data_IF_991643419493
#
_entry.id   IF_991643419493
#
_cell.length_a   1.000
_cell.length_b   1.000
_cell.length_c   1.000
_cell.angle_alpha   90.00
_cell.angle_beta   90.00
_cell.angle_gamma   90.00
#
_symmetry.space_group_name_H-M   'P 1'
#
loop_
_entity.id
_entity.type
_entity.pdbx_description
1 polymer ?
#
# COMPACT_ATOMS: atom_id res chain seq x y z
N UNK A 1 21.01 19.30 -12.03
CA UNK A 1 20.17 18.59 -11.34
C UNK A 1 19.08 17.84 -11.83
N UNK A 2 18.29 18.90 -12.39
CA UNK A 2 17.07 18.39 -12.92
C UNK A 2 17.15 17.51 -14.37
N UNK A 3 18.21 17.86 -15.29
CA UNK A 3 18.20 16.72 -16.15
C UNK A 3 18.63 15.45 -16.09
N UNK A 4 19.09 15.24 -14.85
CA UNK A 4 19.77 13.94 -14.81
C UNK A 4 18.12 13.33 -14.00
N UNK A 5 17.49 14.17 -13.31
CA UNK A 5 16.43 13.44 -12.70
C UNK A 5 15.26 13.31 -13.82
N UNK A 6 14.93 13.98 -14.52
CA UNK A 6 13.96 13.73 -15.62
C UNK A 6 14.70 11.90 -16.40
N UNK A 7 16.04 12.21 -16.86
CA UNK A 7 16.65 11.48 -17.66
C UNK A 7 16.44 9.82 -16.78
N UNK A 8 16.73 10.16 -15.41
CA UNK A 8 16.46 8.63 -14.27
C UNK A 8 15.33 9.01 -13.46
N UNK A 9 14.24 9.52 -13.78
CA UNK A 9 13.11 9.31 -12.74
C UNK A 9 13.14 8.38 -11.95
N UNK A 10 12.66 7.17 -12.38
CA UNK A 10 12.40 5.73 -12.12
C UNK A 10 13.25 5.28 -11.15
N UNK A 11 14.79 5.53 -11.24
CA UNK A 11 15.89 5.19 -10.41
C UNK A 11 16.36 6.25 -9.14
N UNK A 12 15.96 7.40 -9.41
CA UNK A 12 15.64 8.75 -8.12
C UNK A 12 14.50 8.18 -7.10
N UNK A 13 13.63 7.98 -7.81
CA UNK A 13 12.37 7.36 -7.01
C UNK A 13 12.63 6.12 -6.11
N UNK A 14 13.30 4.83 -6.64
CA UNK A 14 13.54 3.99 -5.60
C UNK A 14 14.75 4.18 -4.67
N UNK A 15 16.04 5.27 -5.16
CA UNK A 15 16.72 5.63 -4.45
C UNK A 15 16.08 6.50 -3.10
N UNK A 16 15.56 7.66 -3.67
CA UNK A 16 14.96 8.39 -2.37
C UNK A 16 14.19 7.21 -1.80
N UNK A 17 13.23 6.52 -1.87
CA UNK A 17 12.20 5.61 -0.96
C UNK A 17 13.41 5.30 -0.37
N UNK A 18 13.92 4.18 -0.99
CA UNK A 18 14.76 3.42 -0.03
C UNK A 18 15.79 4.28 1.48
N UNK A 19 16.39 5.43 0.57
CA UNK A 19 16.77 6.23 1.42
C UNK A 19 16.14 6.77 2.83
N UNK A 20 15.18 7.37 2.33
CA UNK A 20 14.08 7.89 3.68
C UNK A 20 13.70 7.01 4.36
N UNK A 21 13.52 5.46 4.05
CA UNK A 21 12.93 4.62 4.57
C UNK A 21 13.86 3.92 5.06
N UNK A 22 15.03 3.27 4.96
CA UNK A 22 15.76 2.82 5.39
C UNK A 22 16.97 3.34 6.13
N UNK A 23 17.45 4.39 5.70
CA UNK A 23 18.84 5.22 6.17
C UNK A 23 18.47 6.48 7.14
N UNK A 24 16.93 6.67 6.88
CA UNK A 24 16.33 7.77 7.74
C UNK A 24 15.29 6.97 8.97
N UNK A 25 14.46 6.38 7.98
CA UNK A 25 13.32 6.11 9.22
C UNK A 25 13.19 5.23 10.23
N UNK A 26 13.90 4.26 9.47
CA UNK A 26 14.00 3.09 9.83
C UNK A 26 15.08 2.81 10.85
N UNK A 27 16.70 3.63 11.38
CA UNK A 27 17.18 4.19 12.23
C UNK A 27 16.76 5.08 13.54
N UNK A 28 15.80 6.14 12.52
CA UNK A 28 14.59 6.96 14.11
C UNK A 28 14.51 5.63 14.74
N UNK A 29 13.39 5.35 13.92
CA UNK A 29 12.47 4.08 14.83
C UNK A 29 12.84 3.68 15.58
N UNK A 30 14.23 3.11 15.40
CA UNK A 30 14.46 1.99 16.02
C UNK A 30 15.53 2.58 17.27
N UNK A 31 16.01 3.51 17.29
CA UNK A 31 17.23 4.39 18.51
C UNK A 31 16.27 4.96 18.77
N UNK A 32 15.16 6.17 18.46
CA UNK A 32 14.76 6.95 19.10
C UNK A 32 13.13 7.02 19.36
N UNK A 33 12.73 6.60 18.32
CA UNK A 33 10.93 6.50 18.20
C UNK A 33 10.47 5.16 19.50
N UNK A 34 10.76 4.38 19.60
CA UNK A 34 10.93 2.73 20.18
C UNK A 34 10.89 3.76 21.69
N UNK A 35 11.55 4.24 22.07
CA UNK A 35 11.94 4.40 23.38
C UNK A 35 11.17 5.83 23.84
N UNK A 36 10.78 6.25 23.13
CA UNK A 36 9.99 7.92 23.03
C UNK A 36 8.25 7.20 23.46
N UNK A 37 8.31 6.31 22.81
CA UNK A 37 6.67 5.76 22.30
C UNK A 37 6.63 4.39 23.15
N UNK A 38 7.62 4.31 23.99
CA UNK A 38 7.43 2.45 24.24
C UNK A 38 6.17 2.25 25.55
N UNK A 39 5.86 3.09 26.18
CA UNK A 39 4.46 3.17 27.36
C UNK A 39 2.83 3.47 26.75
N UNK A 40 3.14 3.92 25.59
CA UNK A 40 1.69 4.04 24.79
C UNK A 40 0.99 3.05 24.33
N UNK A 41 -0.22 2.98 24.82
CA UNK A 41 -1.24 1.80 24.18
C UNK A 41 -1.55 2.24 22.62
N UNK A 42 -1.41 3.71 22.72
CA UNK A 42 -1.67 3.97 21.49
C UNK A 42 -0.88 3.74 20.07
N UNK A 43 -1.30 3.14 18.94
CA UNK A 43 -0.99 3.26 18.00
C UNK A 43 0.43 4.12 17.44
N UNK A 44 0.72 4.81 18.66
CA UNK A 44 1.97 5.80 18.66
C UNK A 44 3.23 4.77 17.79
N UNK A 45 2.83 3.62 17.48
CA UNK A 45 3.73 2.23 16.32
C UNK A 45 3.13 2.88 15.13
N UNK A 46 2.27 3.52 14.74
CA UNK A 46 2.10 4.39 13.43
C UNK A 46 3.46 5.42 13.27
N UNK A 47 2.88 6.28 14.35
CA UNK A 47 3.97 7.87 14.45
C UNK A 47 4.91 7.19 14.28
N UNK A 48 5.58 6.49 15.11
CA UNK A 48 7.33 5.70 15.17
C UNK A 48 7.46 5.06 13.19
N UNK A 49 6.55 4.76 12.98
CA UNK A 49 6.60 4.12 11.70
C UNK A 49 6.76 5.10 10.54
N UNK A 50 6.75 6.39 10.91
CA UNK A 50 5.88 7.24 9.69
C UNK A 50 6.93 7.29 8.57
N UNK A 51 8.14 7.86 9.03
CA UNK A 51 9.16 7.99 8.18
C UNK A 51 9.45 6.87 7.36
N UNK A 52 9.60 6.09 7.73
CA UNK A 52 9.84 4.61 7.08
C UNK A 52 8.72 3.78 6.20
N UNK A 53 7.18 4.27 6.03
CA UNK A 53 6.61 4.03 5.43
C UNK A 53 5.95 5.24 4.63
N UNK A 54 6.65 6.58 4.67
CA UNK A 54 6.18 7.84 4.05
C UNK A 54 7.35 8.07 2.80
N UNK A 55 8.61 6.72 2.90
CA UNK A 55 9.74 7.20 1.97
C UNK A 55 9.29 7.29 0.33
N UNK A 56 8.32 6.21 -0.29
CA UNK A 56 7.79 6.03 -1.21
C UNK A 56 6.99 7.24 -2.14
N UNK A 57 5.98 7.48 -0.77
CA UNK A 57 4.99 9.33 -1.18
C UNK A 57 5.96 10.44 -1.08
N UNK A 58 6.98 10.27 -0.59
CA UNK A 58 8.22 11.17 -0.06
C UNK A 58 8.81 11.61 -1.76
N UNK A 59 9.31 10.15 -1.86
CA UNK A 59 10.05 9.81 -3.40
C UNK A 59 9.36 10.63 -3.91
N UNK A 60 8.21 10.02 -4.74
CA UNK A 60 6.96 10.33 -5.27
C UNK A 60 6.91 12.08 -5.75
N UNK A 61 6.65 12.52 -4.53
CA UNK A 61 6.81 14.47 -4.19
C UNK A 61 7.77 14.92 -4.79
N UNK A 62 8.92 14.31 -4.17
CA UNK A 62 10.25 15.08 -4.51
C UNK A 62 10.70 14.88 -6.19
N UNK A 63 10.45 13.54 -6.82
CA UNK A 63 10.68 13.66 -8.25
C UNK A 63 9.74 14.21 -8.87
N UNK A 64 8.86 14.55 -8.46
CA UNK A 64 7.71 15.28 -8.71
C UNK A 64 7.58 16.97 -9.07
N UNK A 65 8.44 17.56 -8.28
CA UNK A 65 8.43 18.91 -7.71
C UNK A 65 9.41 19.44 -8.45
N UNK A 66 10.33 18.25 -8.86
CA UNK A 66 11.89 18.21 -9.56
C UNK A 66 11.08 18.32 -11.29
N UNK A 67 10.34 17.34 -11.58
CA UNK A 67 10.37 17.33 -12.90
C UNK A 67 9.33 18.45 -13.37
N UNK A 68 7.85 18.20 -12.99
CA UNK A 68 6.55 18.42 -13.48
C UNK A 68 6.28 19.94 -12.65
N UNK A 69 6.74 20.17 -11.30
CA UNK A 69 6.63 21.66 -10.32
C UNK A 69 5.27 21.28 -9.50
N UNK A 70 4.69 22.97 -9.83
CA UNK A 70 3.41 22.74 -9.00
C UNK A 70 2.00 22.42 -9.27
N UNK A 71 1.94 22.23 -10.30
CA UNK A 71 1.04 21.55 -11.31
C UNK A 71 1.20 20.00 -11.39
N UNK A 72 2.13 19.67 -11.14
CA UNK A 72 2.73 17.81 -11.31
C UNK A 72 2.23 17.73 -9.98
N UNK A 73 2.49 18.51 -8.60
CA UNK A 73 2.16 18.35 -7.30
C UNK A 73 0.78 18.41 -7.44
N UNK A 74 0.24 19.16 -7.80
CA UNK A 74 -1.14 19.38 -7.78
C UNK A 74 -2.09 18.05 -8.17
N UNK A 75 -1.81 17.57 -9.51
CA UNK A 75 -1.85 16.33 -10.31
C UNK A 75 -2.10 15.11 -9.23
N UNK A 76 -0.48 15.12 -8.78
CA UNK A 76 -0.36 13.85 -7.74
C UNK A 76 -1.29 13.62 -6.39
N UNK A 77 -1.47 14.79 -6.04
CA UNK A 77 -2.19 15.21 -4.70
C UNK A 77 -3.31 14.64 -5.21
N UNK A 78 -3.85 15.45 -6.16
CA UNK A 78 -5.33 15.38 -6.88
C UNK A 78 -5.97 13.49 -6.63
N UNK A 79 -5.16 12.79 -7.72
CA UNK A 79 -5.24 11.30 -7.10
C UNK A 79 -5.69 10.80 -5.49
N UNK A 80 -5.85 11.10 -4.61
CA UNK A 80 -6.43 11.22 -3.69
C UNK A 80 -8.56 11.40 -3.40
N UNK A 81 -8.39 12.52 -4.47
CA UNK A 81 -9.70 12.70 -3.83
C UNK A 81 -10.58 11.75 -3.67
N UNK A 82 -11.42 11.73 -3.01
CA UNK A 82 -12.30 10.90 -2.92
C UNK A 82 -13.79 10.58 -4.22
N UNK A 83 -13.63 9.93 -4.74
CA UNK A 83 -14.97 9.98 -5.54
C UNK A 83 -16.57 9.35 -5.05
N UNK A 84 -17.52 9.33 -5.50
CA UNK A 84 -18.90 8.82 -4.60
C UNK A 84 -19.15 7.48 -5.43
N UNK A 85 -18.59 7.51 -6.55
CA UNK A 85 -19.05 6.43 -7.52
C UNK A 85 -18.12 5.39 -7.33
N UNK A 86 -17.26 5.41 -6.47
CA UNK A 86 -16.19 4.09 -5.91
C UNK A 86 -16.70 4.02 -4.57
N UNK A 87 -17.88 4.71 -4.20
CA UNK A 87 -18.33 3.82 -2.33
C UNK A 87 -18.32 2.86 -2.38
N UNK A 88 -19.01 1.79 -3.28
CA UNK A 88 -19.09 0.53 -2.92
C UNK A 88 -17.21 -0.57 -2.20
N UNK A 89 -16.34 0.57 -2.93
CA UNK A 89 -15.08 -0.13 -2.29
C UNK A 89 -14.81 0.57 -1.00
N UNK A 90 -15.07 1.43 -0.65
CA UNK A 90 -14.97 1.68 0.14
C UNK A 90 -15.59 0.95 1.56
N UNK A 91 -16.57 0.36 1.74
CA UNK A 91 -16.98 -0.30 2.40
C UNK A 91 -17.37 -1.81 2.25
N UNK A 92 -16.97 -2.20 1.22
CA UNK A 92 -16.33 -3.81 0.60
C UNK A 92 -15.54 -4.11 1.13
N UNK A 93 -13.98 -3.26 0.85
CA UNK A 93 -13.06 -3.70 0.81
C UNK A 93 -12.54 -3.83 2.60
N UNK A 94 -13.11 -2.97 3.50
CA UNK A 94 -12.87 -2.80 4.66
C UNK A 94 -13.43 -4.22 5.12
N UNK A 95 -14.75 -4.18 4.68
CA UNK A 95 -15.54 -5.85 5.25
C UNK A 95 -14.58 -7.03 4.90
N UNK A 96 -14.21 -6.69 3.72
CA UNK A 96 -13.51 -8.29 3.21
C UNK A 96 -12.02 -8.19 4.03
N UNK A 97 -11.55 -7.11 3.93
CA UNK A 97 -10.36 -7.34 4.97
C UNK A 97 -10.53 -8.40 6.02
N UNK A 98 -11.37 -7.60 7.26
CA UNK A 98 -12.09 -8.42 8.58
C UNK A 98 -12.35 -9.48 8.25
N UNK A 99 -12.98 -10.28 6.94
CA UNK A 99 -13.42 -11.45 7.10
C UNK A 99 -12.34 -12.06 6.93
N UNK A 100 -11.09 -11.79 6.08
CA UNK A 100 -10.41 -12.48 5.70
C UNK A 100 -9.36 -12.73 6.74
N UNK A 101 -9.15 -11.56 7.32
CA UNK A 101 -8.42 -11.78 8.48
C UNK A 101 -8.87 -12.88 9.53
N UNK A 102 -10.43 -12.70 9.96
CA UNK A 102 -10.98 -13.48 11.03
C UNK A 102 -10.95 -15.26 10.32
N UNK A 103 -11.31 -15.17 8.71
CA UNK A 103 -11.29 -16.74 8.80
C UNK A 103 -9.61 -17.36 8.73
N UNK A 104 -8.69 -16.18 8.46
CA UNK A 104 -7.23 -16.71 8.70
C UNK A 104 -6.70 -17.24 10.04
N UNK A 105 -7.14 -16.66 11.10
CA UNK A 105 -6.75 -16.16 12.67
C UNK A 105 -7.87 -17.75 13.08
N UNK A 106 -8.96 -17.84 12.70
CA UNK A 106 -9.40 -18.91 13.26
C UNK A 106 -9.51 -20.24 12.65
N UNK A 107 -8.62 -20.22 11.35
CA UNK A 107 -8.10 -21.22 10.78
C UNK A 107 -6.70 -21.33 11.55
N UNK A 108 -6.18 -20.51 12.11
CA UNK A 108 -4.49 -20.13 12.51
C UNK A 108 -4.30 -20.82 13.85
N UNK A 109 -5.67 -21.13 14.77
CA UNK A 109 -5.88 -21.77 15.85
C UNK A 109 -6.31 -21.16 16.87
N UNK A 110 -6.73 -19.81 16.89
CA UNK A 110 -7.61 -18.83 17.37
C UNK A 110 -8.94 -19.27 17.33
N UNK A 111 -9.90 -19.51 18.64
CA UNK A 111 -11.20 -19.60 18.90
C UNK A 111 -12.04 -18.11 18.72
N UNK A 112 -13.15 -18.12 18.15
CA UNK A 112 -13.85 -16.70 17.93
C UNK A 112 -14.17 -16.10 18.72
N UNK A 113 -14.23 -16.97 20.22
CA UNK A 113 -14.17 -15.93 21.58
C UNK A 113 -13.19 -15.32 21.76
N UNK A 114 -11.73 -15.43 21.55
CA UNK A 114 -10.70 -15.10 21.86
C UNK A 114 -10.65 -13.62 21.14
N UNK A 115 -10.86 -14.17 19.87
CA UNK A 115 -11.11 -12.98 18.80
C UNK A 115 -11.96 -11.91 19.23
N UNK A 116 -13.08 -12.34 19.39
CA UNK A 116 -14.15 -11.42 20.48
C UNK A 116 -13.77 -10.50 21.43
N UNK A 117 -12.97 -10.75 22.48
CA UNK A 117 -12.40 -10.41 23.63
C UNK A 117 -11.65 -9.64 23.41
N UNK A 118 -10.49 -9.62 22.45
CA UNK A 118 -9.71 -9.12 21.83
C UNK A 118 -10.59 -7.34 21.23
N UNK A 119 -11.63 -7.44 20.66
CA UNK A 119 -12.25 -6.30 19.86
C UNK A 119 -13.50 -5.71 20.92
N UNK A 120 -13.96 -6.29 21.97
CA UNK A 120 -14.92 -5.77 23.14
C UNK A 120 -13.27 -4.83 23.95
N UNK A 121 -12.10 -5.73 24.11
CA UNK A 121 -11.37 -5.03 24.88
C UNK A 121 -11.08 -3.66 24.70
N UNK A 122 -11.27 -2.85 23.36
CA UNK A 122 -10.76 -1.84 23.17
C UNK A 122 -11.76 -1.27 22.98
N UNK A 123 -11.92 0.50 23.24
CA UNK A 123 -12.22 1.61 23.20
C UNK A 123 -12.29 2.16 22.06
N UNK A 124 -13.81 2.27 21.54
CA UNK A 124 -14.16 2.97 20.27
C UNK A 124 -12.97 3.97 19.74
N UNK A 125 -12.52 4.16 20.78
CA UNK A 125 -11.62 5.93 20.19
C UNK A 125 -10.63 5.30 19.78
N UNK A 126 -9.66 4.44 20.71
CA UNK A 126 -8.85 3.43 20.08
C UNK A 126 -8.53 2.79 18.70
N UNK A 127 -10.14 1.86 18.77
CA UNK A 127 -10.16 2.07 17.51
C UNK A 127 -10.03 2.05 16.40
N UNK A 128 -10.66 3.72 16.33
CA UNK A 128 -10.74 4.40 15.32
C UNK A 128 -9.18 4.96 15.21
N UNK A 129 -8.65 5.51 16.28
CA UNK A 129 -7.13 5.53 15.91
C UNK A 129 -6.44 4.91 15.35
N UNK A 130 -6.84 3.43 15.47
CA UNK A 130 -5.88 2.48 14.65
C UNK A 130 -6.18 2.14 13.69
N UNK A 131 -8.07 2.56 12.94
CA UNK A 131 -8.19 2.73 11.47
C UNK A 131 -7.35 3.75 10.84
N UNK A 132 -7.60 4.75 11.24
CA UNK A 132 -6.71 6.36 11.01
C UNK A 132 -5.04 6.12 10.97
N UNK A 133 -4.35 5.45 11.75
CA UNK A 133 -3.19 5.15 11.92
C UNK A 133 -3.00 4.29 10.30
N UNK A 134 -3.67 3.34 10.49
CA UNK A 134 -3.42 2.37 8.96
C UNK A 134 -3.97 3.04 7.73
N UNK A 135 -4.75 3.86 7.74
CA UNK A 135 -4.99 4.99 6.55
C UNK A 135 -4.22 5.67 6.31
N UNK A 136 -3.63 7.01 7.40
CA UNK A 136 -2.71 7.77 7.12
C UNK A 136 -1.71 7.81 7.40
N UNK A 137 -1.30 6.50 7.97
CA UNK A 137 0.05 6.52 7.94
C UNK A 137 0.74 5.11 6.88
N UNK A 138 -0.06 3.73 6.86
CA UNK A 138 0.30 2.58 6.17
C UNK A 138 0.02 3.17 4.70
N UNK A 139 -1.08 2.83 4.48
CA UNK A 139 -2.07 3.14 3.08
C UNK A 139 -1.70 4.09 2.43
N UNK A 140 -1.45 5.54 2.95
CA UNK A 140 -1.42 6.68 2.17
C UNK A 140 0.18 6.99 1.95
N UNK A 141 0.86 6.32 2.60
CA UNK A 141 2.75 6.51 2.65
C UNK A 141 3.35 5.46 1.78
N UNK A 142 2.45 4.44 1.77
CA UNK A 142 2.81 3.55 0.24
C UNK A 142 2.32 3.79 -1.19
N UNK A 143 0.64 4.04 -0.48
CA UNK A 143 -0.05 3.75 -2.00
C UNK A 143 0.21 5.04 -3.03
N UNK A 144 0.39 6.08 -2.07
CA UNK A 144 1.28 7.42 -3.40
C UNK A 144 2.13 7.40 -3.81
N UNK A 145 2.83 6.38 -3.19
CA UNK A 145 4.19 6.26 -3.69
C UNK A 145 4.23 5.13 -5.16
N UNK A 146 3.99 3.81 -4.32
CA UNK A 146 3.78 2.87 -5.35
C UNK A 146 2.65 2.52 -6.59
N UNK A 147 1.33 3.19 -6.54
CA UNK A 147 -0.04 3.18 -7.30
C UNK A 147 0.46 4.53 -7.42
N UNK A 148 -0.22 5.35 -6.86
CA UNK A 148 0.62 7.01 -7.44
C UNK A 148 1.34 7.13 -8.18
N UNK A 149 2.39 7.38 -8.35
CA UNK A 149 3.40 7.37 -8.86
C UNK A 149 4.42 6.42 -9.67
N UNK A 150 5.05 5.34 -8.83
CA UNK A 150 6.11 4.00 -9.14
C UNK A 150 5.17 2.99 -10.76
N UNK A 151 4.01 2.81 -10.27
CA UNK A 151 3.18 1.82 -11.26
C UNK A 151 2.63 2.77 -12.56
N UNK A 152 2.17 3.65 -12.43
CA UNK A 152 2.29 4.18 -13.84
C UNK A 152 3.30 4.58 -14.31
N UNK A 153 4.12 5.12 -14.09
CA UNK A 153 5.51 5.41 -14.32
C UNK A 153 6.11 4.10 -15.03
N UNK A 154 6.11 2.91 -14.39
CA UNK A 154 7.15 1.84 -15.54
C UNK A 154 5.93 1.32 -16.43
N UNK A 155 4.33 1.67 -16.16
CA UNK A 155 3.79 1.35 -17.36
C UNK A 155 3.60 2.55 -19.12
N UNK A 156 4.54 3.34 -18.59
CA UNK A 156 4.46 4.26 -19.89
C UNK A 156 5.78 3.14 -20.91
N UNK A 157 4.95 2.93 -22.15
CA UNK A 157 5.98 2.02 -23.07
C UNK A 157 5.80 0.30 -22.72
N UNK A 158 5.03 -0.04 -21.54
CA UNK A 158 5.05 -1.37 -21.06
C UNK A 158 3.85 -1.77 -20.29
N UNK A 159 3.41 -3.23 -20.96
CA UNK A 159 2.26 -3.58 -20.51
C UNK A 159 1.91 -3.37 -18.87
N UNK A 160 0.61 -3.26 -18.52
CA UNK A 160 0.61 -3.32 -17.01
C UNK A 160 0.73 -4.14 -15.73
N UNK A 161 0.96 -5.39 -16.51
CA UNK A 161 1.66 -6.85 -15.86
C UNK A 161 3.23 -6.70 -15.76
N UNK A 162 3.49 -5.99 -16.81
CA UNK A 162 5.25 -5.74 -16.42
C UNK A 162 5.44 -4.72 -15.48
N UNK A 163 4.87 -4.00 -15.54
CA UNK A 163 4.42 -2.93 -14.58
C UNK A 163 4.46 -3.31 -12.56
N UNK A 164 3.26 -4.22 -12.77
CA UNK A 164 3.27 -4.82 -11.78
C UNK A 164 4.09 -5.53 -10.97
N UNK A 165 4.86 -6.44 -12.13
CA UNK A 165 5.85 -7.83 -11.66
C UNK A 165 7.31 -6.31 -10.92
N UNK A 166 7.62 -5.43 -11.85
CA UNK A 166 8.46 -4.56 -10.77
C UNK A 166 8.14 -3.47 -10.14
N UNK A 167 7.33 -3.45 -9.65
CA UNK A 167 6.95 -2.45 -8.39
C UNK A 167 6.41 -4.14 -7.26
N UNK A 168 6.21 -5.21 -7.26
CA UNK A 168 6.20 -6.31 -6.84
C UNK A 168 7.73 -6.20 -6.54
N UNK A 169 8.43 -6.51 -7.46
CA UNK A 169 10.00 -6.82 -6.73
C UNK A 169 10.54 -5.69 -6.52
N UNK A 170 10.27 -4.33 -6.50
CA UNK A 170 11.10 -3.01 -5.74
C UNK A 170 10.00 -2.97 -4.56
N UNK A 171 9.03 -3.35 -3.99
CA UNK A 171 8.00 -3.22 -2.82
C UNK A 171 8.27 -4.36 -1.96
N UNK A 172 8.66 -5.65 -2.20
CA UNK A 172 9.46 -6.82 -1.47
C UNK A 172 10.74 -6.85 -1.44
N UNK A 173 11.22 -5.84 -2.06
CA UNK A 173 12.80 -5.66 -1.56
C UNK A 173 13.04 -4.26 -0.70
N UNK A 174 11.68 -3.43 -0.90
CA UNK A 174 12.10 -2.21 0.35
C UNK A 174 11.59 -3.02 1.59
N UNK A 175 10.62 -3.94 1.60
CA UNK A 175 10.49 -4.82 3.16
C UNK A 175 12.12 -5.60 3.61
N UNK A 176 12.90 -5.51 3.33
CA UNK A 176 14.35 -6.05 3.14
C UNK A 176 14.44 -6.47 4.66
N UNK A 177 14.43 -5.44 5.75
CA UNK A 177 14.71 -5.88 7.39
C UNK A 177 13.63 -7.00 7.62
N UNK A 178 12.39 -7.33 6.77
CA UNK A 178 11.61 -8.04 7.14
C UNK A 178 12.02 -9.71 6.96
N UNK A 179 13.40 -9.71 6.09
CA UNK A 179 13.44 -10.78 5.83
C UNK A 179 14.67 -11.53 6.70
N UNK A 180 14.72 -10.91 8.25
CA UNK A 180 15.66 -11.39 8.52
C UNK A 180 14.55 -11.76 10.17
N UNK A 181 13.44 -12.12 9.85
CA UNK A 181 12.39 -12.59 10.83
C UNK A 181 11.76 -14.31 10.56
N UNK A 182 12.81 -14.84 10.04
CA UNK A 182 12.68 -16.18 9.52
C UNK A 182 11.62 -16.55 8.97
N UNK A 183 12.13 -17.98 7.86
CA UNK A 183 11.31 -18.41 6.60
C UNK A 183 9.63 -18.31 6.74
N UNK A 184 9.44 -19.08 8.18
CA UNK A 184 7.98 -18.95 7.93
C UNK A 184 7.32 -17.71 8.08
N UNK A 185 7.72 -16.92 8.44
CA UNK A 185 7.39 -14.89 8.65
C UNK A 185 7.36 -14.44 6.38
N UNK A 186 8.86 -14.76 6.11
CA UNK A 186 9.26 -14.25 5.21
C UNK A 186 8.43 -14.75 3.93
N UNK A 187 8.51 -16.01 3.86
CA UNK A 187 7.73 -17.00 2.76
C UNK A 187 6.29 -16.28 2.78
N UNK A 188 5.73 -16.29 3.79
CA UNK A 188 3.77 -16.08 3.14
C UNK A 188 3.97 -14.20 3.26
N UNK A 189 4.88 -13.76 3.62
CA UNK A 189 4.83 -12.66 3.08
C UNK A 189 4.97 -11.83 2.09
N UNK A 190 6.33 -13.04 1.33
CA UNK A 190 6.58 -12.50 -0.16
C UNK A 190 5.39 -12.93 -1.02
N UNK A 191 4.47 -13.75 -0.51
CA UNK A 191 3.12 -14.60 -1.21
C UNK A 191 2.44 -13.66 -1.26
N UNK A 192 2.15 -12.85 0.03
CA UNK A 192 1.18 -11.49 0.50
C UNK A 192 1.46 -10.45 -0.57
N UNK A 193 2.67 -9.70 -0.45
CA UNK A 193 3.22 -8.79 -1.78
C UNK A 193 2.59 -8.93 -2.54
N UNK A 194 3.06 -10.22 -3.96
CA UNK A 194 2.93 -10.98 -4.94
C UNK A 194 1.51 -10.41 -5.21
N UNK A 195 0.92 -11.36 -4.21
CA UNK A 195 -0.77 -11.35 -4.67
C UNK A 195 -1.71 -9.99 -4.07
N UNK A 196 -1.02 -8.94 -3.54
CA UNK A 196 -1.53 -7.74 -3.06
C UNK A 196 -1.14 -6.92 -4.13
N UNK A 197 0.39 -7.13 -5.04
CA UNK A 197 0.59 -6.74 -6.09
C UNK A 197 -0.16 -6.55 -7.65
N UNK A 198 -1.20 -7.83 -7.57
CA UNK A 198 -1.87 -8.17 -8.44
C UNK A 198 -3.38 -7.48 -7.83
N UNK A 199 -3.58 -7.55 -7.31
CA UNK A 199 -4.76 -7.14 -6.80
C UNK A 199 -5.25 -5.60 -6.83
N UNK A 200 -4.19 -4.87 -6.07
CA UNK A 200 -4.12 -3.57 -6.19
C UNK A 200 -3.97 -3.31 -7.61
N UNK A 201 -2.94 -3.30 -8.62
CA UNK A 201 -2.67 -3.16 -9.74
C UNK A 201 -4.06 -3.12 -10.79
N UNK A 202 -4.91 -4.69 -10.01
CA UNK A 202 -6.15 -4.07 -11.04
C UNK A 202 -7.21 -3.83 -10.58
N UNK A 203 -7.57 -3.28 -9.20
CA UNK A 203 -8.39 -2.62 -8.31
C UNK A 203 -7.56 -1.26 -9.08
N UNK A 204 -6.17 -0.62 -9.10
CA UNK A 204 -6.01 0.63 -9.84
C UNK A 204 -6.29 0.55 -10.77
N UNK A 205 -6.49 -0.13 -11.93
CA UNK A 205 -6.76 -0.06 -13.31
C UNK A 205 -8.34 0.22 -13.46
N UNK A 206 -8.95 -0.16 -12.52
CA UNK A 206 -10.73 -0.54 -12.28
C UNK A 206 -11.42 1.12 -11.93
N UNK A 207 -10.55 1.94 -10.88
CA UNK A 207 -10.56 3.18 -10.25
C UNK A 207 -9.76 4.09 -11.27
N UNK A 208 -9.74 3.57 -12.28
CA UNK A 208 -8.87 4.79 -13.20
C UNK A 208 -7.85 5.40 -12.25
N UNK A 209 -7.11 4.85 -11.44
CA UNK A 209 -5.68 5.34 -10.88
C UNK A 209 -6.15 6.06 -9.71
N UNK A 210 -7.34 6.13 -9.47
CA UNK A 210 -7.94 6.66 -7.83
C UNK A 210 -7.03 6.26 -6.72
N UNK A 211 -5.96 6.82 -6.14
CA UNK A 211 -5.50 6.36 -4.55
C UNK A 211 -6.21 6.25 -3.43
N UNK A 212 -6.88 7.15 -3.43
CA UNK A 212 -7.62 7.29 -2.35
C UNK A 212 -8.24 5.33 -1.70
N UNK A 213 -8.99 4.70 -2.93
CA UNK A 213 -9.16 3.77 -2.85
C UNK A 213 -8.51 2.77 -2.61
N UNK A 214 -6.83 2.99 -2.97
CA UNK A 214 -6.14 2.14 -2.49
C UNK A 214 -5.39 2.19 -1.43
N UNK A 215 -5.52 3.25 -0.95
CA UNK A 215 -5.10 3.67 0.71
C UNK A 215 -6.34 2.21 1.21
N UNK A 216 -7.28 3.38 0.87
CA UNK A 216 -8.69 2.30 1.98
C UNK A 216 -8.25 0.52 1.69
N UNK A 217 -7.97 0.30 0.88
CA UNK A 217 -7.67 -1.42 -0.17
C UNK A 217 -6.42 -1.84 1.47
N UNK A 218 -5.55 -0.88 0.93
CA UNK A 218 -4.14 -1.16 1.83
C UNK A 218 -4.34 -1.02 3.81
N UNK A 219 -4.88 0.08 3.71
CA UNK A 219 -5.26 -0.46 5.56
C UNK A 219 -6.31 -1.46 5.83
N UNK A 220 -7.32 -1.86 4.33
CA UNK A 220 -7.72 -3.10 5.09
C UNK A 220 -7.74 -4.46 5.12
N UNK A 221 -6.14 -4.05 4.82
CA UNK A 221 -5.04 -5.56 4.69
C UNK A 221 -4.50 -5.33 6.06
N UNK A 222 -3.61 -4.37 6.10
CA UNK A 222 -3.11 -4.19 7.28
C UNK A 222 -3.44 -3.58 8.58
N UNK A 223 -4.84 -3.15 8.89
CA UNK A 223 -5.73 -2.79 9.91
C UNK A 223 -6.26 -4.13 10.62
N UNK A 224 -6.59 -4.86 10.11
CA UNK A 224 -6.78 -6.08 11.04
C UNK A 224 -6.51 -7.24 11.19
N UNK A 225 -4.79 -7.51 10.81
CA UNK A 225 -4.13 -8.39 11.17
C UNK A 225 -3.27 -7.56 11.58
N UNK A 226 -2.99 -6.36 11.85
CA UNK A 226 -1.94 -6.03 13.09
C UNK A 226 -2.50 -5.62 14.29
N UNK A 227 -4.13 -4.84 14.39
CA UNK A 227 -4.94 -5.15 15.52
C UNK A 227 -4.69 -6.52 16.38
N UNK A 228 -4.77 -7.65 15.90
CA UNK A 228 -5.06 -9.04 16.19
C UNK A 228 -3.61 -9.60 16.77
N UNK A 229 -2.65 -9.09 16.14
CA UNK A 229 -1.31 -9.40 16.25
C UNK A 229 -0.48 -8.82 17.46
N UNK A 230 -1.28 -7.49 17.72
CA UNK A 230 -0.91 -6.60 18.81
C UNK A 230 -1.39 -7.06 20.09
N UNK A 231 -2.74 -8.20 19.90
CA UNK A 231 -3.58 -8.70 20.99
C UNK A 231 -3.44 -9.86 21.59
N UNK A 232 -2.41 -10.51 20.78
CA UNK A 232 -2.09 -11.76 20.91
C UNK A 232 -0.87 -11.85 22.02
N UNK A 233 -1.14 -12.43 23.25
CA UNK A 233 -0.22 -12.59 24.28
C UNK A 233 1.44 -13.71 23.87
N UNK A 234 2.51 -13.99 24.45
CA UNK A 234 3.37 -14.97 24.16
C UNK A 234 2.99 -16.35 24.13
N UNK A 235 3.83 -17.17 23.48
CA UNK A 235 2.81 -18.42 23.37
C UNK A 235 2.73 -18.86 22.26
N UNK A 236 1.62 -18.19 21.28
CA UNK A 236 0.87 -17.86 20.66
C UNK A 236 1.76 -18.07 18.85
N UNK A 237 2.89 -17.95 18.89
CA UNK A 237 3.78 -17.65 17.76
C UNK A 237 3.44 -18.89 16.43
N UNK A 238 3.16 -19.94 16.78
CA UNK A 238 2.46 -21.39 15.83
C UNK A 238 1.29 -20.80 15.57
N UNK A 239 0.50 -20.14 15.98
CA UNK A 239 -1.04 -19.94 15.61
C UNK A 239 -0.89 -18.75 14.57
N UNK A 240 0.06 -17.44 15.22
CA UNK A 240 0.31 -16.34 13.80
C UNK A 240 1.17 -16.56 12.80
N UNK A 241 2.22 -17.50 12.56
CA UNK A 241 2.71 -18.20 11.46
C UNK A 241 1.42 -18.76 10.56
N UNK A 242 0.82 -19.87 11.37
CA UNK A 242 -0.05 -20.19 10.65
C UNK A 242 -1.32 -19.37 10.30
N UNK A 243 -1.60 -18.34 10.79
CA UNK A 243 -2.15 -17.75 10.43
C UNK A 243 -2.00 -16.73 8.82
N UNK A 244 -0.44 -16.17 9.14
CA UNK A 244 0.25 -16.05 8.06
C UNK A 244 0.16 -16.37 6.41
N UNK A 245 0.52 -17.88 7.04
CA UNK A 245 0.50 -18.51 5.90
C UNK A 245 -1.03 -18.59 5.08
N UNK A 246 -2.21 -18.70 6.01
CA UNK A 246 -3.56 -18.84 5.22
C UNK A 246 -3.91 -17.67 5.02
N UNK A 247 -3.46 -16.56 5.24
CA UNK A 247 -3.69 -15.30 4.52
C UNK A 247 -3.07 -15.22 3.19
N UNK A 248 -1.48 -15.87 3.41
CA UNK A 248 -1.07 -15.87 1.92
C UNK A 248 -1.95 -16.66 1.00
N UNK A 249 -2.19 -17.69 1.37
CA UNK A 249 -3.08 -18.55 0.90
C UNK A 249 -4.33 -17.85 -0.21
N UNK A 250 -4.80 -17.39 0.95
CA UNK A 250 -6.23 -17.28 0.55
C UNK A 250 -6.28 -15.71 -0.40
N UNK A 251 -4.99 -14.53 -0.23
CA UNK A 251 -4.55 -13.45 -1.09
C UNK A 251 -4.31 -14.10 -2.58
N UNK A 252 -3.64 -14.79 -2.36
CA UNK A 252 -3.04 -15.69 -3.77
C UNK A 252 -3.73 -16.29 -4.52
N UNK A 253 -5.53 -17.19 -3.90
CA UNK A 253 -6.22 -17.27 -4.64
C UNK A 253 -7.13 -16.24 -5.01
N UNK A 254 -7.52 -15.32 -4.59
CA UNK A 254 -8.01 -13.87 -5.24
C UNK A 254 -7.40 -13.19 -5.91
N UNK A 255 -5.73 -13.27 -6.06
CA UNK A 255 -5.10 -12.47 -6.75
C UNK A 255 -5.46 -13.60 -8.57
N UNK A 256 -4.88 -14.43 -8.24
CA UNK A 256 -5.19 -15.30 -9.27
C UNK A 256 -6.99 -15.67 -9.75
N UNK A 257 -7.95 -15.32 -9.16
CA UNK A 257 -9.17 -15.07 -9.49
C UNK A 257 -9.04 -13.67 -10.39
N UNK A 258 -9.26 -12.64 -9.29
CA UNK A 258 -8.82 -11.23 -10.23
C UNK A 258 -7.89 -11.40 -11.76
N UNK A 259 -6.71 -12.06 -11.49
CA UNK A 259 -5.96 -11.90 -12.92
C UNK A 259 -6.66 -12.75 -14.17
N UNK A 260 -7.06 -13.64 -13.75
CA UNK A 260 -8.04 -14.29 -14.93
C UNK A 260 -9.16 -12.97 -15.53
N UNK A 261 -9.78 -12.67 -14.57
CA UNK A 261 -11.08 -11.53 -14.65
C UNK A 261 -10.29 -10.62 -15.55
N UNK A 262 -9.60 -10.31 -14.90
CA UNK A 262 -8.22 -8.82 -15.40
C UNK A 262 -7.43 -9.01 -16.36
N UNK A 263 -7.05 -9.68 -17.06
CA UNK A 263 -5.76 -10.96 -17.75
C UNK A 263 -5.63 -9.38 -19.22
N UNK A 264 -7.03 -9.24 -19.62
CA UNK A 264 -7.44 -8.69 -20.71
C UNK A 264 -6.38 -7.10 -20.65
N UNK A 265 -6.91 -6.38 -19.70
CA UNK A 265 -6.55 -4.85 -19.16
C UNK A 265 -5.29 -4.84 -18.94
N UNK A 266 -4.56 -6.14 -18.22
CA UNK A 266 -3.07 -6.27 -17.52
C UNK A 266 -2.45 -6.36 -18.78
N UNK A 267 -2.79 -7.00 -19.93
CA UNK A 267 -1.49 -7.15 -21.04
C UNK A 267 -1.82 -6.62 -21.83
N UNK A 268 -2.35 -4.84 -21.76
CA UNK A 268 -2.18 -3.93 -22.82
C UNK A 268 -1.31 -2.99 -22.68
N UNK A 269 -0.77 -2.78 -23.44
CA UNK A 269 0.34 -1.62 -23.25
C UNK A 269 -0.61 -0.24 -23.68
N UNK A 270 0.27 0.42 -22.31
CA UNK A 270 -0.38 1.72 -22.09
C UNK A 270 0.64 2.80 -22.96
N UNK A 271 -0.39 3.09 -24.39
CA UNK A 271 0.96 3.90 -25.26
C UNK A 271 0.60 5.08 -24.83
N UNK A 272 -0.22 5.98 -24.24
CA UNK A 272 -0.48 7.44 -23.58
C UNK A 272 -0.93 7.14 -22.19
N UNK A 273 -0.02 7.36 -21.33
CA UNK A 273 -0.48 7.49 -19.83
C UNK A 273 -1.17 8.48 -19.00
N UNK A 274 -0.88 9.64 -19.79
CA UNK A 274 -1.05 11.16 -19.25
C UNK A 274 -2.62 11.44 -19.86
N UNK A 275 -3.73 11.10 -20.93
CA UNK A 275 -5.08 11.18 -20.57
C UNK A 275 -5.62 10.33 -19.40
N UNK A 276 -5.47 9.46 -19.58
CA UNK A 276 -6.08 9.13 -18.36
C UNK A 276 -5.91 9.72 -16.48
N UNK A 277 -4.78 10.06 -17.07
CA UNK A 277 -4.65 10.55 -15.22
C UNK A 277 -4.58 11.55 -15.01
N UNK A 278 -4.90 12.67 -16.04
CA UNK A 278 -5.44 14.01 -16.02
C UNK A 278 -6.68 14.30 -15.24
N UNK A 279 -6.93 15.05 -13.89
CA UNK A 279 -8.24 15.03 -14.01
C UNK A 279 -9.14 15.79 -14.80
N UNK A 280 -10.97 15.63 -15.27
CA UNK A 280 -11.49 15.45 -16.21
C UNK A 280 -11.59 17.51 -16.75
N UNK A 281 -10.83 18.45 -15.79
CA UNK A 281 -10.53 19.55 -16.22
C UNK A 281 -9.61 20.03 -17.29
N UNK A 282 -8.57 18.83 -16.96
CA UNK A 282 -7.08 19.36 -17.48
C UNK A 282 -7.51 18.53 -19.25
N UNK A 283 -8.04 17.41 -18.92
CA UNK A 283 -8.07 16.53 -20.21
C UNK A 283 -8.82 17.55 -21.35
N UNK A 284 -10.04 18.67 -20.98
CA UNK A 284 -10.22 19.71 -22.04
C UNK A 284 -9.03 20.51 -22.79
N UNK A 285 -8.57 20.92 -21.06
CA UNK A 285 -7.40 21.77 -21.79
C UNK A 285 -6.16 21.70 -22.75
N UNK A 286 -5.91 20.22 -22.60
CA UNK A 286 -5.05 19.23 -23.51
C UNK A 286 -5.26 19.33 -24.53
N UNK A 287 -6.55 18.45 -24.72
CA UNK A 287 -7.73 18.26 -25.98
C UNK A 287 -7.48 20.09 -26.83
N UNK A 288 -8.22 20.60 -26.03
CA UNK A 288 -8.23 22.21 -26.60
C UNK A 288 -6.59 22.88 -27.37
N UNK A 289 -5.77 22.08 -26.84
CA UNK A 289 -4.82 23.10 -27.06
C UNK A 289 -3.94 22.53 -28.84
N UNK A 290 -4.40 21.06 -29.04
CA UNK A 290 -4.11 20.57 -30.03
C UNK A 290 -5.02 20.79 -31.32
N UNK A 291 -5.97 21.66 -31.43
CA UNK A 291 -7.14 22.40 -32.44
C UNK A 291 -6.75 23.74 -32.99
N UNK A 292 -5.76 24.39 -31.80
CA UNK A 292 -5.38 26.14 -32.55
C UNK A 292 -3.62 25.85 -33.29
#
# INVERSE_FOLDING_TARGET
MKAFVVKYQITCFIVIAFAISLLIGLPLKLFVLNDLFADSELGLNYFSKTLVVFGPALAGLIVISITDGTLGIKAYLGKLEPHADHIIWWISLPLAGIVITLLAFIAGGFSPGQLAEYVVAVSPMLLLMHIGGACLVLGLGEELGWRGWLLPKLAEGRSLKKAMLMVFAIWALWHLPLFFSGWRIVLPFIVIVFALSVIFTWLWDRVGGNVFVLVIAHASVDFPQAFFESRVGEGHEAQIQNAWTILALIYLVIAIGVYILGRRNLDVVLEQTNERLLPGEMKEKVNGEEEL
#
